data_IF_938187684061
#
_entry.id   IF_938187684061
#
_cell.length_a   1.000
_cell.length_b   1.000
_cell.length_c   1.000
_cell.angle_alpha   90.00
_cell.angle_beta   90.00
_cell.angle_gamma   90.00
#
_symmetry.space_group_name_H-M   'P 1'
#
loop_
_entity.id
_entity.type
_entity.pdbx_description
1 polymer ?
#
# COMPACT_ATOMS: atom_id res chain seq x y z
N UNK A 1 61.78 27.13 -14.81
CA UNK A 1 61.69 25.91 -15.26
C UNK A 1 60.12 25.84 -14.78
N UNK A 2 59.09 26.43 -15.26
CA UNK A 2 57.58 26.49 -15.17
C UNK A 2 56.73 25.12 -16.25
N UNK A 3 56.11 24.42 -15.72
CA UNK A 3 55.02 23.72 -15.85
C UNK A 3 53.62 23.51 -15.43
N UNK A 4 52.57 22.87 -15.94
CA UNK A 4 51.39 23.92 -15.55
C UNK A 4 50.28 23.23 -14.72
N UNK A 5 49.41 23.97 -14.32
CA UNK A 5 48.47 23.71 -13.34
C UNK A 5 46.92 23.25 -14.26
N UNK A 6 46.94 21.60 -14.50
CA UNK A 6 45.75 21.12 -15.13
C UNK A 6 44.56 21.12 -13.91
N UNK A 7 43.72 21.71 -14.45
CA UNK A 7 42.23 21.81 -13.58
C UNK A 7 41.47 20.86 -13.84
N UNK A 8 41.39 19.77 -12.86
CA UNK A 8 40.20 18.79 -12.94
C UNK A 8 38.89 19.10 -12.25
N UNK A 9 38.00 18.79 -13.24
CA UNK A 9 36.62 19.24 -13.02
C UNK A 9 35.79 18.07 -12.57
N UNK A 10 35.31 17.82 -11.08
CA UNK A 10 35.30 16.62 -10.44
C UNK A 10 33.97 16.84 -10.45
N UNK A 11 32.95 15.84 -11.09
CA UNK A 11 31.21 15.81 -11.13
C UNK A 11 31.41 15.01 -9.46
N UNK A 12 29.92 15.40 -9.42
CA UNK A 12 29.46 15.08 -7.78
C UNK A 12 29.74 13.41 -7.81
N UNK A 13 30.22 13.22 -6.85
CA UNK A 13 31.04 11.69 -6.60
C UNK A 13 30.47 11.46 -5.28
N UNK A 14 29.44 10.81 -4.39
CA UNK A 14 29.53 9.66 -3.20
C UNK A 14 30.20 10.20 -2.12
N UNK A 15 29.85 10.96 -1.63
CA UNK A 15 30.42 10.96 0.23
C UNK A 15 30.22 9.53 0.73
N UNK A 16 31.72 9.04 0.86
CA UNK A 16 32.51 8.26 1.07
C UNK A 16 32.49 8.23 2.46
N UNK A 17 31.99 8.60 4.07
CA UNK A 17 32.94 8.98 5.16
C UNK A 17 32.97 7.32 5.66
N UNK A 18 34.59 7.29 5.77
CA UNK A 18 35.30 6.12 6.55
C UNK A 18 35.55 6.93 8.16
N UNK A 19 35.15 6.67 8.83
CA UNK A 19 36.27 6.58 10.15
C UNK A 19 36.13 5.74 11.03
N UNK A 20 37.32 4.36 11.08
CA UNK A 20 37.67 3.86 11.48
C UNK A 20 38.02 3.97 12.98
N UNK A 21 37.46 3.38 14.30
CA UNK A 21 37.43 3.58 15.61
C UNK A 21 36.63 2.60 16.68
N UNK A 22 37.59 1.39 16.59
CA UNK A 22 36.40 0.16 17.51
C UNK A 22 36.17 0.56 18.66
N UNK A 23 35.11 0.41 19.27
CA UNK A 23 34.79 -0.28 20.78
C UNK A 23 33.55 -1.33 20.43
N UNK A 24 33.98 -2.34 20.93
CA UNK A 24 33.47 -3.47 21.23
C UNK A 24 32.06 -3.59 21.33
N UNK A 25 30.71 -3.03 21.07
CA UNK A 25 29.45 -3.53 22.05
C UNK A 25 28.34 -4.70 21.22
N UNK A 26 27.84 -4.96 21.62
CA UNK A 26 27.12 -6.33 21.77
C UNK A 26 26.00 -6.54 20.11
N UNK A 27 26.66 -7.60 19.72
CA UNK A 27 25.72 -8.08 19.06
C UNK A 27 24.28 -8.12 19.47
N UNK A 28 23.50 -7.07 19.86
CA UNK A 28 22.43 -7.21 20.45
C UNK A 28 21.57 -6.82 19.23
N UNK A 29 21.14 -7.73 18.29
CA UNK A 29 19.33 -7.96 17.70
C UNK A 29 18.71 -6.52 16.53
N UNK A 30 19.64 -6.06 16.58
CA UNK A 30 19.22 -4.61 15.71
C UNK A 30 19.70 -4.40 13.99
N UNK A 31 20.73 -5.77 14.08
CA UNK A 31 21.43 -5.54 12.53
C UNK A 31 20.95 -7.44 11.91
N UNK A 32 19.76 -7.58 11.93
CA UNK A 32 19.14 -8.87 11.89
C UNK A 32 17.79 -8.40 10.69
N UNK A 33 17.47 -7.01 10.72
CA UNK A 33 16.20 -6.60 10.41
C UNK A 33 15.91 -6.21 8.74
N UNK A 34 16.97 -5.70 8.27
CA UNK A 34 17.01 -5.04 6.91
C UNK A 34 17.10 -6.07 5.86
N UNK A 35 17.09 -7.46 5.69
CA UNK A 35 17.14 -8.46 4.60
C UNK A 35 16.35 -9.10 4.37
N UNK A 36 15.39 -9.10 4.93
CA UNK A 36 13.81 -9.46 4.31
C UNK A 36 12.33 -9.14 4.71
N UNK A 37 12.69 -7.35 5.18
CA UNK A 37 12.02 -6.48 4.79
C UNK A 37 11.20 -6.38 2.81
N UNK A 38 9.80 -7.13 3.05
CA UNK A 38 8.67 -6.93 1.94
C UNK A 38 8.73 -5.22 1.39
N UNK A 39 9.36 -5.01 0.21
CA UNK A 39 8.90 -3.71 -0.41
C UNK A 39 7.62 -2.97 -0.29
N UNK A 40 6.99 -2.03 0.26
CA UNK A 40 5.58 -1.49 0.47
C UNK A 40 5.01 -2.11 -0.90
N UNK A 41 5.30 -1.63 -2.47
CA UNK A 41 4.69 -1.45 -3.26
C UNK A 41 4.50 -3.08 -3.68
N UNK A 42 5.26 -3.66 -3.21
CA UNK A 42 4.94 -5.29 -3.52
C UNK A 42 3.91 -5.85 -2.59
N UNK A 43 3.26 -5.68 -1.83
CA UNK A 43 1.98 -5.65 -0.54
C UNK A 43 1.18 -5.02 -1.47
N UNK A 44 1.55 -3.86 -1.92
CA UNK A 44 0.31 -3.06 -2.81
C UNK A 44 0.16 -4.14 -3.96
N UNK A 45 0.95 -4.31 -4.91
CA UNK A 45 0.17 -4.71 -6.00
C UNK A 45 -0.61 -6.46 -5.92
N UNK A 46 -0.06 -7.20 -4.56
CA UNK A 46 -0.60 -7.65 -3.92
C UNK A 46 -2.58 -7.45 -3.61
N UNK A 47 -2.28 -6.66 -2.89
CA UNK A 47 -3.40 -5.64 -2.29
C UNK A 47 -4.77 -5.34 -3.01
N UNK A 48 -4.02 -4.51 -4.35
CA UNK A 48 -4.37 -4.07 -5.50
C UNK A 48 -5.19 -5.04 -6.24
N UNK A 49 -4.41 -6.23 -6.69
CA UNK A 49 -5.01 -7.33 -7.09
C UNK A 49 -5.89 -7.84 -6.56
N UNK A 50 -5.57 -8.64 -5.27
CA UNK A 50 -7.16 -9.38 -4.23
C UNK A 50 -8.00 -8.77 -4.57
N UNK A 51 -8.12 -6.89 -4.21
CA UNK A 51 -9.33 -5.81 -4.24
C UNK A 51 -9.72 -6.01 -5.70
N UNK A 52 -9.14 -6.02 -6.80
CA UNK A 52 -9.52 -5.63 -7.93
C UNK A 52 -10.53 -7.27 -8.37
N UNK A 53 -9.95 -8.23 -8.18
CA UNK A 53 -11.04 -9.45 -7.99
C UNK A 53 -11.95 -9.49 -7.49
N UNK A 54 -11.89 -8.53 -6.24
CA UNK A 54 -13.34 -9.07 -5.25
C UNK A 54 -14.50 -7.69 -6.28
N UNK A 55 -14.07 -6.74 -6.44
CA UNK A 55 -14.73 -5.48 -7.23
C UNK A 55 -14.92 -6.33 -8.69
N UNK A 56 -14.19 -7.13 -9.63
CA UNK A 56 -14.90 -7.91 -10.56
C UNK A 56 -15.73 -8.99 -10.18
N UNK A 57 -15.65 -9.65 -9.20
CA UNK A 57 -16.95 -10.77 -8.87
C UNK A 57 -18.03 -9.65 -8.30
N UNK A 58 -17.66 -8.63 -7.72
CA UNK A 58 -19.14 -7.89 -7.06
C UNK A 58 -19.92 -6.96 -8.97
N UNK A 59 -19.17 -6.93 -9.25
CA UNK A 59 -19.71 -6.43 -10.66
C UNK A 59 -20.57 -7.19 -11.77
N UNK A 60 -19.80 -8.65 -11.34
CA UNK A 60 -20.93 -9.46 -11.85
C UNK A 60 -21.54 -10.11 -11.72
N UNK A 61 -21.85 -10.06 -10.39
CA UNK A 61 -23.20 -10.44 -9.71
C UNK A 61 -24.42 -9.20 -9.38
N UNK A 62 -23.83 -7.86 -10.04
CA UNK A 62 -24.87 -6.63 -10.08
C UNK A 62 -24.43 -6.06 -8.61
N UNK A 63 -23.79 -6.22 -7.79
CA UNK A 63 -22.82 -6.27 -6.28
C UNK A 63 -22.62 -4.52 -5.78
N UNK A 64 -22.12 -4.15 -7.59
CA UNK A 64 -21.01 -3.53 -7.27
C UNK A 64 -21.53 -1.86 -7.15
N UNK A 65 -22.09 -1.42 -7.53
CA UNK A 65 -23.49 0.03 -7.79
C UNK A 65 -24.94 -0.68 -7.85
N UNK A 66 -25.42 0.28 -7.31
CA UNK A 66 -26.84 0.25 -7.21
C UNK A 66 -28.06 0.59 -8.20
N UNK A 67 -27.13 1.16 -9.67
CA UNK A 67 -27.62 1.97 -10.54
C UNK A 67 -27.17 1.82 -11.51
N UNK A 68 -26.00 1.21 -11.93
CA UNK A 68 -24.94 1.20 -12.61
C UNK A 68 -24.20 0.02 -13.19
N UNK A 69 -24.23 -0.71 -14.07
CA UNK A 69 -22.90 -1.53 -14.19
C UNK A 69 -21.58 -0.99 -14.50
N UNK A 70 -20.44 -1.60 -13.95
CA UNK A 70 -19.11 -1.39 -14.56
C UNK A 70 -18.71 -1.96 -15.74
N UNK A 71 -18.04 -1.33 -16.77
CA UNK A 71 -17.07 -2.03 -18.07
C UNK A 71 -16.18 -1.14 -17.47
N UNK A 72 -15.26 -2.24 -17.07
CA UNK A 72 -13.49 -2.30 -16.85
C UNK A 72 -13.00 -1.48 -17.82
N UNK A 73 -13.45 -2.02 -19.32
CA UNK A 73 -12.89 -1.59 -21.09
C UNK A 73 -12.80 -0.14 -21.27
N UNK A 74 -13.98 0.53 -20.91
CA UNK A 74 -14.90 1.72 -20.50
C UNK A 74 -13.79 2.91 -19.32
N UNK A 75 -14.49 1.88 -18.13
CA UNK A 75 -13.46 2.69 -16.85
C UNK A 75 -11.92 2.92 -17.09
N UNK A 76 -10.63 1.85 -17.54
CA UNK A 76 -9.83 2.14 -17.92
C UNK A 76 -9.48 2.85 -18.74
N UNK A 77 -10.04 2.64 -19.82
CA UNK A 77 -9.91 3.36 -21.48
C UNK A 77 -10.69 4.81 -21.13
N UNK A 78 -10.76 5.27 -20.13
CA UNK A 78 -11.76 6.86 -20.02
C UNK A 78 -12.69 7.05 -20.96
N UNK A 79 -13.31 5.82 -21.63
CA UNK A 79 -14.42 5.72 -21.91
C UNK A 79 -14.18 5.67 -23.48
N UNK A 80 -12.86 5.43 -23.98
CA UNK A 80 -11.89 5.37 -25.45
C UNK A 80 -12.75 3.54 -26.33
N UNK A 81 -12.71 2.74 -25.36
CA UNK A 81 -13.47 1.61 -25.98
C UNK A 81 -14.81 1.71 -25.96
N UNK A 82 -15.67 1.70 -24.81
CA UNK A 82 -16.81 1.73 -24.84
C UNK A 82 -17.51 2.58 -23.11
N UNK A 83 -18.60 2.98 -23.24
CA UNK A 83 -18.87 3.45 -21.94
C UNK A 83 -18.80 2.87 -20.64
N UNK A 84 -18.34 3.88 -19.72
CA UNK A 84 -17.76 3.29 -18.06
C UNK A 84 -18.82 2.54 -17.47
N UNK A 85 -19.96 2.79 -17.65
CA UNK A 85 -21.13 2.62 -16.58
C UNK A 85 -22.31 2.68 -17.55
N UNK A 86 -22.42 1.16 -17.80
CA UNK A 86 -23.94 0.79 -18.09
C UNK A 86 -25.12 1.11 -17.81
N UNK A 87 -26.20 0.69 -17.80
CA UNK A 87 -27.43 0.13 -17.64
C UNK A 87 -27.43 -0.85 -16.13
N UNK A 88 -28.04 -0.69 -14.83
CA UNK A 88 -28.10 -1.95 -14.17
C UNK A 88 -28.46 -2.94 -14.92
N UNK A 89 -27.90 -3.92 -14.85
CA UNK A 89 -28.34 -5.42 -15.24
C UNK A 89 -28.52 -6.36 -14.16
N UNK A 90 -30.06 -7.01 -13.86
CA UNK A 90 -30.29 -7.96 -12.74
C UNK A 90 -29.87 -9.23 -12.98
N UNK A 91 -29.14 -10.04 -12.48
CA UNK A 91 -28.39 -11.07 -11.86
C UNK A 91 -27.49 -11.05 -12.50
N UNK A 92 -26.51 -12.19 -13.03
CA UNK A 92 -25.22 -11.91 -13.16
C UNK A 92 -25.13 -11.61 -14.92
N UNK A 93 -23.78 -10.78 -14.50
CA UNK A 93 -23.49 -10.53 -16.26
C UNK A 93 -21.86 -10.52 -16.12
N UNK A 94 -21.11 -10.43 -17.46
CA UNK A 94 -19.92 -10.83 -17.68
C UNK A 94 -20.10 -10.51 -18.93
N UNK A 95 -18.87 -9.21 -18.79
CA UNK A 95 -18.41 -8.59 -20.76
C UNK A 95 -17.25 -9.38 -20.67
N UNK A 96 -17.26 -10.25 -21.98
CA UNK A 96 -16.41 -11.37 -22.29
C UNK A 96 -14.62 -10.23 -22.46
N UNK A 97 -14.74 -8.86 -23.05
CA UNK A 97 -13.64 -8.44 -23.30
C UNK A 97 -13.31 -7.98 -21.99
N UNK A 98 -13.90 -7.35 -21.80
CA UNK A 98 -13.74 -5.97 -20.21
C UNK A 98 -13.17 -6.78 -19.13
N UNK A 99 -14.28 -7.63 -18.67
CA UNK A 99 -13.96 -8.35 -17.47
C UNK A 99 -12.59 -9.22 -17.27
N UNK A 100 -12.61 -10.27 -18.89
CA UNK A 100 -11.51 -11.22 -18.82
C UNK A 100 -10.13 -10.48 -18.37
N UNK A 101 -10.11 -9.07 -19.68
CA UNK A 101 -8.69 -8.34 -19.09
C UNK A 101 -8.77 -7.82 -18.08
N UNK A 102 -9.36 -6.89 -17.42
CA UNK A 102 -9.23 -6.72 -15.62
C UNK A 102 -9.45 -8.02 -15.19
N UNK A 103 -10.17 -8.78 -15.35
CA UNK A 103 -8.97 -9.99 -14.32
C UNK A 103 -8.18 -10.63 -14.60
N UNK A 104 -7.43 -11.00 -15.66
CA UNK A 104 -6.27 -11.17 -16.07
C UNK A 104 -5.04 -10.21 -15.75
N UNK A 105 -5.63 -8.85 -16.08
CA UNK A 105 -4.40 -7.87 -15.05
C UNK A 105 -4.74 -8.18 -13.84
N UNK A 106 -5.67 -7.81 -12.72
CA UNK A 106 -5.47 -8.13 -11.19
C UNK A 106 -4.71 -9.81 -11.06
N UNK A 107 -5.16 -10.75 -11.08
CA UNK A 107 -4.35 -11.66 -11.45
C UNK A 107 -3.00 -11.72 -11.71
N UNK A 108 -2.09 -11.08 -12.55
CA UNK A 108 -0.99 -10.63 -12.85
C UNK A 108 -0.41 -9.77 -11.36
N UNK A 109 -0.91 -8.64 -11.16
CA UNK A 109 -0.62 -8.13 -10.22
C UNK A 109 -0.51 -8.46 -9.22
N UNK A 110 -1.07 -9.82 -8.55
CA UNK A 110 -1.05 -10.18 -7.56
C UNK A 110 0.13 -11.71 -7.85
N UNK A 111 0.43 -12.19 -8.98
CA UNK A 111 1.67 -12.58 -9.26
C UNK A 111 2.87 -12.37 -9.26
N UNK A 112 3.10 -11.04 -9.78
CA UNK A 112 4.38 -9.94 -9.65
C UNK A 112 4.35 -9.71 -8.49
N UNK A 113 3.35 -9.32 -7.59
CA UNK A 113 3.29 -8.88 -6.09
C UNK A 113 4.26 -9.96 -5.19
N UNK A 114 3.35 -11.20 -5.32
CA UNK A 114 3.97 -12.10 -4.85
C UNK A 114 5.04 -12.87 -4.97
N UNK A 115 5.36 -12.66 -6.31
CA UNK A 115 6.69 -13.21 -6.48
C UNK A 115 7.90 -12.28 -5.63
N UNK A 116 7.59 -11.02 -5.86
CA UNK A 116 8.67 -10.17 -5.28
C UNK A 116 8.76 -10.34 -3.87
N UNK A 117 7.64 -10.15 -3.19
CA UNK A 117 7.08 -11.15 -1.35
C UNK A 117 7.75 -12.27 -1.22
N UNK A 118 8.02 -13.36 -2.12
CA UNK A 118 8.26 -14.75 -1.39
C UNK A 118 10.04 -14.43 -2.25
N UNK A 119 10.53 -13.88 -2.89
CA UNK A 119 11.91 -13.52 -2.87
C UNK A 119 12.65 -12.66 -2.10
N UNK A 120 11.60 -11.56 -0.83
CA UNK A 120 11.93 -11.15 -0.04
C UNK A 120 12.27 -12.38 1.64
N UNK A 121 10.55 -12.98 1.36
CA UNK A 121 10.23 -13.32 2.81
C UNK A 121 9.06 -14.35 2.19
N UNK A 122 9.49 -15.29 3.10
CA UNK A 122 8.56 -16.56 2.33
C UNK A 122 6.86 -15.77 3.24
N UNK A 123 6.22 -16.22 1.87
CA UNK A 123 4.50 -15.91 1.47
C UNK A 123 3.85 -16.00 2.71
N UNK A 124 4.05 -17.10 3.20
CA UNK A 124 3.17 -17.57 4.52
C UNK A 124 3.97 -16.54 5.96
N UNK A 125 5.01 -15.99 5.66
CA UNK A 125 5.67 -15.56 6.73
C UNK A 125 4.96 -13.87 6.77
N UNK A 126 4.94 -13.25 5.27
CA UNK A 126 4.70 -11.96 5.22
C UNK A 126 3.18 -12.26 5.72
N UNK A 127 2.21 -13.06 5.42
CA UNK A 127 0.42 -13.60 5.50
C UNK A 127 0.43 -13.37 6.82
N UNK A 128 1.51 -14.26 7.56
CA UNK A 128 1.40 -13.62 8.96
C UNK A 128 1.69 -12.56 9.76
N UNK A 129 2.26 -11.74 9.23
CA UNK A 129 3.04 -10.46 9.39
C UNK A 129 1.71 -9.48 9.54
N UNK A 130 0.96 -9.74 8.01
CA UNK A 130 -0.15 -8.73 8.36
C UNK A 130 -1.00 -9.02 9.37
N UNK A 131 -1.22 -10.10 10.16
CA UNK A 131 -2.31 -10.35 10.80
C UNK A 131 -1.77 -10.14 12.26
N UNK A 132 -0.51 -10.57 12.39
CA UNK A 132 0.31 -10.18 13.83
C UNK A 132 1.02 -9.07 13.94
N UNK A 133 0.45 -8.02 14.39
CA UNK A 133 1.11 -6.59 14.26
C UNK A 133 1.02 -5.89 15.21
N UNK A 134 1.78 -5.15 15.51
CA UNK A 134 1.61 -3.94 16.77
C UNK A 134 0.33 -3.17 16.44
N UNK A 135 -0.56 -3.28 15.18
CA UNK A 135 -1.61 -1.91 14.88
C UNK A 135 -2.93 -2.57 16.05
N UNK A 136 -2.67 -3.84 16.28
CA UNK A 136 -3.76 -4.56 16.70
C UNK A 136 -3.87 -3.85 18.46
N UNK A 137 -2.83 -4.03 18.84
CA UNK A 137 -2.43 -3.92 20.52
C UNK A 137 -2.63 -2.03 20.60
N UNK A 138 -2.28 -1.40 19.26
CA UNK A 138 -2.46 0.13 19.34
C UNK A 138 -3.46 0.63 19.52
N UNK A 139 -4.50 0.27 19.08
CA UNK A 139 -5.73 0.34 18.98
C UNK A 139 -6.45 0.70 20.91
N UNK A 140 -5.82 -0.41 21.51
CA UNK A 140 -6.22 -0.58 23.08
C UNK A 140 -5.65 -0.20 24.02
N UNK A 141 -4.00 0.09 23.30
CA UNK A 141 -3.05 0.49 24.73
C UNK A 141 -2.68 1.34 23.79
N UNK A 142 -2.64 2.81 24.35
CA UNK A 142 -1.72 4.07 23.88
C UNK A 142 -0.13 4.02 24.43
N UNK A 143 -0.02 3.42 25.90
CA UNK A 143 0.89 3.12 25.79
C UNK A 143 2.37 2.56 25.42
N UNK A 144 1.87 1.40 24.53
CA UNK A 144 2.76 0.77 24.02
C UNK A 144 3.14 1.38 22.40
N UNK A 145 2.89 2.24 21.89
CA UNK A 145 3.09 3.02 21.15
C UNK A 145 2.85 4.10 20.76
N UNK A 146 2.49 5.17 21.91
CA UNK A 146 2.41 6.38 22.20
C UNK A 146 1.33 7.11 21.17
N UNK A 147 0.69 8.15 21.93
CA UNK A 147 -0.97 8.97 21.06
C UNK A 147 -0.67 8.66 19.52
N UNK A 148 0.35 9.21 19.18
CA UNK A 148 0.41 9.15 17.54
C UNK A 148 -0.09 7.70 16.93
N UNK A 149 0.77 6.87 17.25
CA UNK A 149 0.51 5.08 17.21
C UNK A 149 -0.85 4.54 16.68
N UNK A 150 -1.80 4.89 18.53
CA UNK A 150 -2.82 5.03 18.67
C UNK A 150 -4.03 5.55 17.42
N UNK A 151 -3.47 6.67 17.37
CA UNK A 151 -4.91 7.19 16.15
C UNK A 151 -4.13 6.81 14.95
N UNK A 152 -3.30 6.51 14.28
CA UNK A 152 -2.87 6.07 13.34
C UNK A 152 -3.54 4.74 13.64
N UNK A 153 -3.34 3.64 14.56
CA UNK A 153 -4.51 2.62 14.13
C UNK A 153 -5.83 2.83 14.21
N UNK A 154 -6.34 3.43 14.25
CA UNK A 154 -7.60 4.25 14.55
C UNK A 154 -8.15 4.56 13.19
N UNK A 155 -7.54 5.83 12.67
CA UNK A 155 -7.58 6.30 11.00
C UNK A 155 -7.53 4.91 10.15
N UNK A 156 -6.91 3.60 10.18
CA UNK A 156 -6.53 3.05 9.40
C UNK A 156 -8.22 2.10 9.67
N UNK A 157 -7.97 1.62 10.89
CA UNK A 157 -9.24 0.39 11.39
C UNK A 157 -10.45 1.47 10.83
N UNK A 158 -10.91 2.49 11.21
CA UNK A 158 -12.13 3.43 10.32
C UNK A 158 -12.30 3.43 9.09
N UNK A 159 -10.85 3.84 8.38
CA UNK A 159 -11.39 3.92 6.91
C UNK A 159 -12.22 2.73 6.33
N UNK A 160 -11.18 1.22 7.07
CA UNK A 160 -11.46 0.00 6.46
C UNK A 160 -13.15 -0.15 6.38
N UNK A 161 -13.53 -0.17 7.74
CA UNK A 161 -14.77 -0.13 8.66
C UNK A 161 -15.58 0.76 7.83
N UNK A 162 -15.57 1.83 7.82
CA UNK A 162 -16.26 2.58 6.74
C UNK A 162 -16.88 2.02 5.37
N UNK A 163 -15.85 1.47 5.06
CA UNK A 163 -15.66 1.40 3.23
C UNK A 163 -16.00 -0.16 3.19
N UNK A 164 -16.66 -0.74 4.15
CA UNK A 164 -16.89 -2.47 4.24
C UNK A 164 -18.05 -1.92 4.17
N UNK A 165 -18.72 -1.05 5.31
CA UNK A 165 -19.94 -0.64 5.67
C UNK A 165 -20.23 -0.26 4.68
N UNK A 166 -20.38 0.78 3.46
CA UNK A 166 -20.44 1.35 3.01
C UNK A 166 -20.71 0.43 1.41
N UNK A 167 -19.86 -0.27 1.49
CA UNK A 167 -20.01 -1.53 -0.01
C UNK A 167 -20.73 -2.57 0.27
N UNK A 168 -20.90 -3.22 1.85
CA UNK A 168 -22.45 -4.37 2.01
C UNK A 168 -23.48 -3.35 1.99
N UNK A 169 -23.76 -2.66 2.60
CA UNK A 169 -25.16 -2.07 2.91
C UNK A 169 -26.09 -1.27 1.97
N UNK A 170 -24.67 -0.38 1.24
CA UNK A 170 -25.14 0.53 0.40
C UNK A 170 -24.89 0.33 -1.20
N UNK A 171 -24.30 -0.65 -1.78
CA UNK A 171 -23.52 -1.54 -2.65
C UNK A 171 -22.69 -0.51 -3.11
N UNK A 172 -21.92 0.70 -2.51
CA UNK A 172 -21.14 2.44 -2.75
C UNK A 172 -19.55 1.23 -3.03
N UNK A 173 -19.28 0.12 -3.23
CA UNK A 173 -18.01 -0.27 -3.72
C UNK A 173 -17.30 0.48 -4.97
N UNK A 174 -17.59 1.57 -5.63
CA UNK A 174 -16.86 2.13 -6.50
C UNK A 174 -17.41 3.21 -6.12
N UNK A 175 -18.26 3.86 -5.44
CA UNK A 175 -18.65 5.18 -5.26
C UNK A 175 -17.19 6.23 -4.60
N UNK A 176 -17.41 7.27 -5.60
CA UNK A 176 -16.30 7.95 -5.30
C UNK A 176 -16.08 9.27 -4.09
N UNK A 177 -17.42 9.31 -3.02
CA UNK A 177 -17.38 9.65 -1.79
C UNK A 177 -16.82 8.66 -1.00
N UNK A 178 -17.37 7.69 -0.80
CA UNK A 178 -16.80 6.44 -0.13
C UNK A 178 -15.01 6.26 -0.18
N UNK A 179 -14.78 5.92 -1.80
CA UNK A 179 -13.58 6.52 -1.48
C UNK A 179 -12.35 7.15 -1.32
N UNK A 180 -12.98 8.46 -1.20
CA UNK A 180 -12.85 9.77 -0.58
C UNK A 180 -12.61 9.53 0.80
N UNK A 181 -13.19 9.36 1.42
CA UNK A 181 -13.40 9.13 2.90
C UNK A 181 -12.51 8.12 3.61
N UNK A 182 -12.44 6.99 2.56
CA UNK A 182 -11.73 5.84 3.09
C UNK A 182 -10.51 6.43 2.81
N UNK A 183 -9.88 6.90 1.69
CA UNK A 183 -8.77 7.12 1.45
C UNK A 183 -7.75 8.47 2.30
N UNK A 184 -8.40 9.52 2.53
CA UNK A 184 -8.35 10.10 3.68
C UNK A 184 -7.97 9.55 4.69
N UNK A 185 -8.39 8.32 5.54
CA UNK A 185 -8.72 8.54 6.65
C UNK A 185 -7.36 7.47 6.50
N UNK A 186 -7.10 5.98 5.31
CA UNK A 186 -5.90 5.47 5.42
C UNK A 186 -4.49 6.19 5.04
N UNK A 187 -4.64 7.34 4.46
CA UNK A 187 -3.58 7.88 4.18
C UNK A 187 -3.09 8.83 5.68
N UNK A 188 -3.63 9.15 6.48
CA UNK A 188 -4.07 10.01 7.66
C UNK A 188 -3.18 9.11 8.72
N UNK A 189 -3.69 7.93 8.72
CA UNK A 189 -2.97 6.45 9.23
C UNK A 189 -1.70 6.32 9.10
N UNK A 190 -1.28 6.20 7.68
CA UNK A 190 -0.39 5.53 7.45
C UNK A 190 0.61 6.98 7.56
N UNK A 191 0.09 7.87 7.41
CA UNK A 191 1.09 9.58 8.10
C UNK A 191 1.85 9.58 9.51
N UNK A 192 0.50 9.14 10.28
CA UNK A 192 1.15 9.18 11.63
C UNK A 192 1.88 8.10 12.31
N UNK A 193 1.58 6.38 11.68
CA UNK A 193 2.25 5.93 11.63
C UNK A 193 3.76 5.53 11.46
N UNK A 194 4.21 6.46 10.40
CA UNK A 194 5.51 6.86 9.92
C UNK A 194 5.67 7.71 10.54
N UNK A 195 5.17 9.33 11.34
CA UNK A 195 5.90 9.81 12.30
C UNK A 195 6.05 9.34 13.59
N UNK A 196 5.32 8.30 14.01
CA UNK A 196 5.46 8.09 15.08
C UNK A 196 6.96 7.02 15.59
N UNK A 197 7.97 7.02 14.08
CA UNK A 197 8.75 6.39 14.38
C UNK A 197 10.13 7.14 13.99
N UNK A 198 9.72 8.51 13.74
CA UNK A 198 10.89 9.52 13.18
C UNK A 198 12.00 9.10 14.60
N UNK A 199 13.19 9.28 14.97
CA UNK A 199 13.59 9.57 16.09
C UNK A 199 13.39 11.08 16.55
N UNK A 200 13.52 11.16 17.89
CA UNK A 200 13.68 12.93 18.21
C UNK A 200 14.98 13.75 17.73
N UNK A 201 14.50 14.37 16.95
CA UNK A 201 16.00 15.65 16.56
C UNK A 201 17.18 15.51 17.59
N UNK A 202 18.19 15.82 17.30
CA UNK A 202 19.34 16.17 18.39
C UNK A 202 18.80 17.58 18.81
N UNK A 203 18.16 17.98 19.35
CA UNK A 203 18.17 19.58 20.00
C UNK A 203 19.13 19.60 20.76
N UNK A 204 20.47 19.62 19.95
CA UNK A 204 21.50 20.65 20.06
C UNK A 204 21.51 21.87 19.71
N UNK A 205 20.59 22.46 19.95
CA UNK A 205 21.02 24.05 19.63
C UNK A 205 21.94 24.22 20.39
N UNK A 206 23.66 24.90 20.54
CA UNK A 206 23.71 25.42 21.37
C UNK A 206 23.65 26.82 21.30
#
# INVERSE_FOLDING_TARGET
MNEPQTKQFALFGVLKCSTPVGESMSDDETGQAMDGNVPAYASALVFLGIWGLVLAGLNMFSMAHPTYHVSWGGLLTFETTNAAFGEAKDGFHFEILGDTIFIAACVGLIALGTRVVNERNNVANWAKGLLINDTWPALNDPSLGGGQRTMAAWCLLLGLAFYLYFGILHQGWIDVGVYSVTIALMASGFALNHASRVPPGDDKID
#
